data_IF_235874171573
#
_entry.id   IF_235874171573
#
_cell.length_a   1.000
_cell.length_b   1.000
_cell.length_c   1.000
_cell.angle_alpha   90.00
_cell.angle_beta   90.00
_cell.angle_gamma   90.00
#
_symmetry.space_group_name_H-M   'P 1'
#
loop_
_entity.id
_entity.type
_entity.pdbx_description
1 polymer ?
#
# COMPACT_ATOMS: atom_id res chain seq x y z
N UNK A 1 -22.62 19.76 2.64
CA UNK A 1 -22.08 19.26 4.02
C UNK A 1 -21.53 17.87 3.38
N UNK A 2 -19.82 17.54 4.47
CA UNK A 2 -19.52 16.02 4.21
C UNK A 2 -20.39 15.01 4.88
N UNK A 3 -20.37 13.95 4.10
CA UNK A 3 -21.28 12.68 4.69
C UNK A 3 -20.84 12.18 5.43
N UNK A 4 -21.49 10.88 6.29
CA UNK A 4 -20.64 10.23 7.81
C UNK A 4 -19.04 9.72 7.34
N UNK A 5 -18.53 9.19 7.94
CA UNK A 5 -16.93 8.87 8.02
C UNK A 5 -17.50 7.36 7.58
N UNK A 6 -16.53 7.20 6.26
CA UNK A 6 -16.31 5.35 5.79
C UNK A 6 -15.44 5.27 6.07
N UNK A 7 -15.48 3.40 6.45
CA UNK A 7 -14.00 2.58 6.27
C UNK A 7 -14.17 1.56 5.95
N UNK A 8 -13.05 1.40 5.02
CA UNK A 8 -12.43 0.33 4.01
C UNK A 8 -11.81 -0.62 4.76
N UNK A 9 -12.03 -1.80 4.61
CA UNK A 9 -10.72 -2.69 5.50
C UNK A 9 -10.30 -3.68 3.86
N UNK A 10 -8.85 -3.71 3.60
CA UNK A 10 -8.38 -4.55 2.62
C UNK A 10 -7.37 -5.50 3.43
N UNK A 11 -7.45 -6.85 2.91
CA UNK A 11 -7.17 -7.86 3.26
C UNK A 11 -6.35 -8.11 2.07
N UNK A 12 -5.14 -7.34 1.37
CA UNK A 12 -4.16 -8.54 0.48
C UNK A 12 -3.23 -9.47 0.51
N UNK A 13 -3.55 -10.75 0.72
CA UNK A 13 -2.28 -11.58 0.39
C UNK A 13 -1.46 -11.55 -1.00
N UNK A 14 -0.26 -11.36 -1.30
CA UNK A 14 0.65 -11.28 -1.61
C UNK A 14 1.22 -12.62 -1.71
N UNK A 15 1.64 -12.70 -3.23
CA UNK A 15 2.43 -14.44 -3.58
C UNK A 15 3.82 -14.43 -3.08
N UNK A 16 4.25 -15.33 -3.34
CA UNK A 16 5.97 -15.86 -2.77
C UNK A 16 6.97 -14.88 -4.05
N UNK A 17 6.61 -14.32 -4.80
CA UNK A 17 7.60 -13.96 -5.92
C UNK A 17 8.19 -12.46 -5.46
N UNK A 18 9.79 -12.35 -5.47
CA UNK A 18 10.29 -11.42 -5.21
C UNK A 18 10.07 -10.41 -6.19
N UNK A 19 10.06 -9.45 -5.20
CA UNK A 19 9.78 -7.40 -6.14
C UNK A 19 10.95 -7.50 -7.33
N UNK A 20 10.89 -7.11 -8.19
CA UNK A 20 12.25 -7.00 -8.99
C UNK A 20 11.90 -5.46 -10.22
N UNK A 21 11.91 -4.34 -9.47
CA UNK A 21 11.71 -3.42 -10.21
C UNK A 21 12.17 -2.87 -11.16
N UNK A 22 13.62 -3.28 -11.33
CA UNK A 22 14.10 -2.78 -12.94
C UNK A 22 13.62 -3.88 -13.89
N UNK A 23 12.89 -4.92 -13.46
CA UNK A 23 11.92 -5.66 -14.58
C UNK A 23 10.59 -5.23 -14.39
N UNK A 24 9.95 -4.21 -13.69
CA UNK A 24 8.67 -3.81 -13.46
C UNK A 24 8.04 -4.82 -12.83
N UNK A 25 8.37 -5.89 -11.92
CA UNK A 25 8.28 -6.72 -10.85
C UNK A 25 7.47 -5.72 -10.13
N UNK A 26 6.55 -5.60 -9.11
CA UNK A 26 5.77 -5.31 -8.50
C UNK A 26 4.64 -5.88 -7.56
N UNK A 27 4.58 -6.02 -6.00
CA UNK A 27 3.49 -6.30 -5.81
C UNK A 27 2.32 -5.52 -5.54
N UNK A 28 3.00 -3.97 -5.56
CA UNK A 28 2.13 -2.84 -5.87
C UNK A 28 2.55 -1.72 -6.86
N UNK A 29 2.07 -1.11 -7.46
CA UNK A 29 2.83 0.03 -8.52
C UNK A 29 2.60 1.52 -7.25
N UNK A 30 3.98 2.38 -7.90
CA UNK A 30 3.34 3.70 -6.97
C UNK A 30 1.98 3.98 -6.69
N UNK A 31 1.57 4.76 -5.82
CA UNK A 31 0.13 5.60 -5.80
C UNK A 31 -0.01 6.15 -4.62
N UNK A 32 -1.03 6.79 -4.35
CA UNK A 32 -1.66 7.12 -2.90
C UNK A 32 -3.22 7.30 -2.49
N UNK A 33 -3.16 6.67 -1.71
CA UNK A 33 -4.59 6.40 -1.38
C UNK A 33 -5.81 7.13 -1.34
N UNK A 34 -6.71 6.75 -1.72
CA UNK A 34 -8.21 7.63 -0.91
C UNK A 34 -8.46 7.65 0.29
N UNK A 35 -9.18 8.56 0.71
CA UNK A 35 -9.57 9.18 1.86
C UNK A 35 -8.89 10.02 3.05
N UNK A 36 -8.96 9.79 4.11
CA UNK A 36 -7.91 10.42 4.89
C UNK A 36 -6.82 10.06 5.58
N UNK A 37 -6.88 8.89 6.01
CA UNK A 37 -5.69 8.10 6.39
C UNK A 37 -5.94 6.75 6.46
N UNK A 38 -5.17 6.18 5.95
CA UNK A 38 -4.44 4.69 5.86
C UNK A 38 -3.74 4.01 7.20
N UNK A 39 -4.54 3.44 7.97
CA UNK A 39 -3.75 2.04 8.71
C UNK A 39 -3.22 1.02 8.35
N UNK A 40 -1.72 0.57 8.35
CA UNK A 40 -1.57 -0.42 7.61
C UNK A 40 -0.48 -1.59 9.36
N UNK A 41 -1.33 -2.73 9.21
CA UNK A 41 -0.52 -3.75 9.90
C UNK A 41 0.33 -5.03 9.46
N UNK A 42 1.77 -4.56 9.70
CA UNK A 42 2.56 -4.98 8.82
C UNK A 42 3.03 -6.78 9.71
N UNK A 43 3.35 -7.27 8.41
CA UNK A 43 4.44 -8.56 9.38
C UNK A 43 5.57 -8.32 9.34
N UNK A 44 6.31 -9.51 9.38
CA UNK A 44 8.18 -9.23 9.15
C UNK A 44 8.46 -8.88 8.00
N UNK A 45 7.81 -8.86 6.77
CA UNK A 45 8.22 -9.24 5.24
C UNK A 45 8.61 -8.08 4.57
N UNK A 46 9.87 -7.20 4.40
CA UNK A 46 9.91 -6.31 4.28
C UNK A 46 9.39 -6.20 2.08
N UNK A 47 8.99 -4.70 1.68
CA UNK A 47 8.22 -4.34 0.94
C UNK A 47 7.58 -2.91 0.40
N UNK A 48 7.22 -2.28 1.95
CA UNK A 48 6.89 -1.05 1.63
C UNK A 48 8.10 0.14 1.32
N UNK A 49 7.81 0.75 0.71
CA UNK A 49 8.49 1.83 0.16
C UNK A 49 7.59 3.06 0.18
N UNK A 50 7.58 4.39 0.90
CA UNK A 50 7.29 5.67 0.33
C UNK A 50 8.15 6.72 0.12
N UNK A 51 7.35 7.45 -0.90
CA UNK A 51 7.87 8.73 -1.10
C UNK A 51 8.19 9.50 -0.46
N UNK A 52 9.19 10.19 0.18
CA UNK A 52 9.23 11.41 1.12
C UNK A 52 9.50 12.26 -0.11
N UNK A 53 9.07 13.90 0.52
CA UNK A 53 9.38 14.96 -0.52
C UNK A 53 10.42 15.45 0.58
N UNK A 54 11.50 16.05 0.41
CA UNK A 54 12.71 16.28 0.46
C UNK A 54 12.87 17.15 -0.09
#
# INVERSE_FOLDING_TARGET
MLGEAIATLRLPHYDGQVSDPANGVFGAGAHSDFGFITLLATDDVAGLQVRVLL
#
